data_IF_809428185910
#
_entry.id   IF_809428185910
#
_cell.length_a   1.000
_cell.length_b   1.000
_cell.length_c   1.000
_cell.angle_alpha   90.00
_cell.angle_beta   90.00
_cell.angle_gamma   90.00
#
_symmetry.space_group_name_H-M   'P 1'
#
loop_
_entity.id
_entity.type
_entity.pdbx_description
1 polymer ?
#
# COMPACT_ATOMS: atom_id res chain seq x y z
N UNK A 1 18.26 -20.99 -21.61
CA UNK A 1 17.72 -19.86 -23.01
C UNK A 1 16.37 -19.30 -22.59
N UNK A 2 16.34 -17.78 -22.82
CA UNK A 2 15.45 -17.06 -22.77
C UNK A 2 14.91 -17.56 -24.86
N UNK A 3 13.52 -17.99 -24.55
CA UNK A 3 13.02 -17.74 -25.50
C UNK A 3 12.66 -16.52 -26.51
N UNK A 4 13.03 -16.91 -27.62
CA UNK A 4 13.96 -15.78 -29.01
C UNK A 4 14.82 -14.57 -28.57
N UNK A 5 15.15 -15.05 -27.43
CA UNK A 5 16.93 -14.22 -27.58
C UNK A 5 17.97 -15.37 -27.46
N UNK A 6 18.61 -15.45 -28.88
CA UNK A 6 20.23 -16.05 -29.29
C UNK A 6 20.99 -15.83 -28.10
N UNK A 7 22.06 -16.53 -28.28
CA UNK A 7 23.13 -16.85 -27.33
C UNK A 7 24.60 -15.80 -28.10
N UNK A 8 24.65 -14.98 -27.02
CA UNK A 8 25.84 -13.82 -27.48
C UNK A 8 27.14 -14.55 -27.93
N UNK A 9 28.15 -14.98 -29.12
CA UNK A 9 29.36 -15.80 -28.56
C UNK A 9 30.22 -14.84 -28.07
N UNK A 10 30.63 -12.94 -28.53
CA UNK A 10 31.39 -12.60 -27.44
C UNK A 10 30.30 -11.76 -26.27
N UNK A 11 30.27 -12.15 -25.12
CA UNK A 11 29.77 -11.11 -24.16
C UNK A 11 30.45 -10.18 -23.79
N UNK A 12 30.07 -8.73 -23.64
CA UNK A 12 31.11 -8.22 -22.99
C UNK A 12 31.70 -8.08 -21.38
N UNK A 13 30.67 -8.90 -20.98
CA UNK A 13 30.87 -9.53 -19.64
C UNK A 13 30.37 -10.15 -18.70
N UNK A 14 30.55 -11.15 -17.95
CA UNK A 14 29.71 -11.84 -17.38
C UNK A 14 28.35 -12.05 -17.06
N UNK A 15 27.68 -12.86 -16.78
CA UNK A 15 26.08 -13.31 -16.74
C UNK A 15 25.98 -14.12 -16.28
N UNK A 16 25.01 -14.06 -15.17
CA UNK A 16 24.37 -15.58 -14.55
C UNK A 16 23.14 -15.36 -14.16
N UNK A 17 22.10 -16.35 -13.97
CA UNK A 17 20.55 -16.00 -13.22
C UNK A 17 20.95 -16.56 -12.23
N UNK A 18 20.45 -15.70 -10.69
CA UNK A 18 19.98 -15.81 -9.06
C UNK A 18 18.89 -16.69 -9.19
N UNK A 19 18.81 -17.28 -8.28
CA UNK A 19 17.40 -17.22 -7.39
C UNK A 19 17.38 -17.40 -6.09
N UNK A 20 16.10 -16.65 -6.17
CA UNK A 20 15.99 -16.10 -4.62
C UNK A 20 15.80 -16.95 -3.73
N UNK A 21 16.74 -16.65 -2.11
CA UNK A 21 16.33 -17.97 -1.46
C UNK A 21 15.26 -17.73 -0.42
N UNK A 22 15.22 -16.29 -0.65
CA UNK A 22 13.93 -16.00 0.37
C UNK A 22 12.45 -16.67 0.15
N UNK A 23 12.07 -15.97 1.11
CA UNK A 23 10.20 -16.78 0.98
C UNK A 23 9.28 -15.94 0.15
N UNK A 24 9.78 -14.70 0.62
CA UNK A 24 8.96 -13.67 -0.51
C UNK A 24 9.18 -13.41 -2.00
N UNK A 25 8.27 -12.95 -2.75
CA UNK A 25 8.69 -12.37 -4.13
C UNK A 25 8.05 -10.81 -4.18
N UNK A 26 8.12 -10.23 -2.89
CA UNK A 26 7.90 -8.84 -3.27
C UNK A 26 9.05 -8.31 -3.24
N UNK A 27 8.82 -6.79 -3.70
CA UNK A 27 10.14 -5.73 -4.23
C UNK A 27 11.16 -5.99 -3.02
N UNK A 28 10.40 -5.59 -1.57
CA UNK A 28 11.46 -5.21 -0.76
C UNK A 28 12.20 -6.56 -0.23
N UNK A 29 11.66 -7.37 -0.33
CA UNK A 29 12.35 -9.24 -0.38
C UNK A 29 13.47 -9.03 -1.20
N UNK A 30 13.27 -8.79 -1.88
CA UNK A 30 14.00 -9.33 -3.43
C UNK A 30 15.62 -7.77 -3.03
N UNK A 31 14.88 -7.07 -2.78
CA UNK A 31 15.77 -5.75 -2.76
C UNK A 31 17.36 -6.01 -1.66
N UNK A 32 15.98 -6.57 -0.46
CA UNK A 32 17.02 -6.43 0.83
C UNK A 32 17.71 -8.59 0.47
N UNK A 33 17.68 -8.99 -0.44
CA UNK A 33 18.31 -10.59 -0.49
C UNK A 33 19.38 -9.84 -1.42
N UNK A 34 19.34 -9.16 -2.43
CA UNK A 34 20.58 -8.32 -3.01
C UNK A 34 21.46 -7.53 -2.49
N UNK A 35 21.03 -7.04 -0.97
CA UNK A 35 22.24 -6.20 0.31
C UNK A 35 22.29 -7.11 0.87
N UNK A 36 22.24 -8.60 0.74
CA UNK A 36 22.49 -9.59 1.96
C UNK A 36 21.93 -10.00 3.42
N UNK A 37 20.68 -9.67 3.03
CA UNK A 37 19.45 -10.06 3.99
C UNK A 37 18.57 -11.62 3.76
N UNK A 38 18.57 -12.34 4.44
CA UNK A 38 17.89 -13.80 4.31
C UNK A 38 16.26 -13.66 4.67
N UNK A 39 15.22 -13.38 4.08
CA UNK A 39 13.61 -13.43 4.52
C UNK A 39 13.07 -14.31 4.84
N UNK A 40 13.05 -14.94 5.79
CA UNK A 40 12.37 -16.34 6.17
C UNK A 40 10.68 -16.34 6.61
N UNK A 41 10.47 -14.72 6.59
CA UNK A 41 8.90 -14.39 6.74
C UNK A 41 8.73 -13.33 5.60
N UNK A 42 7.74 -13.50 4.51
CA UNK A 42 7.16 -13.04 3.87
C UNK A 42 5.98 -11.74 4.04
N UNK A 43 6.42 -10.91 3.38
CA UNK A 43 5.31 -9.80 3.90
C UNK A 43 3.85 -9.81 2.92
N UNK A 44 2.79 -9.86 3.93
CA UNK A 44 1.39 -9.92 3.77
C UNK A 44 1.47 -8.74 2.55
N UNK A 45 -0.11 -9.65 1.50
CA UNK A 45 -0.40 -9.07 0.88
C UNK A 45 -1.68 -9.07 0.38
N UNK A 46 -2.36 -7.65 0.69
CA UNK A 46 -4.04 -8.19 0.76
C UNK A 46 -5.02 -7.50 -0.59
N UNK A 47 -4.28 -7.98 -1.68
CA UNK A 47 -4.76 -7.35 -2.77
C UNK A 47 -5.37 -8.22 -3.40
N UNK A 48 -6.00 -9.50 -3.00
CA UNK A 48 -7.31 -10.11 -3.58
C UNK A 48 -8.39 -9.82 -2.47
N UNK A 49 -8.18 -9.65 -1.41
CA UNK A 49 -9.33 -9.74 -0.49
C UNK A 49 -9.90 -8.63 0.07
N UNK A 50 -8.46 -7.76 0.23
CA UNK A 50 -8.79 -6.44 0.99
C UNK A 50 -8.03 -6.42 2.70
N UNK A 51 -8.20 -5.89 3.81
CA UNK A 51 -7.57 -5.98 4.79
C UNK A 51 -8.74 -6.90 5.56
N UNK A 52 -8.50 -7.73 6.56
CA UNK A 52 -9.20 -8.58 7.54
C UNK A 52 -10.06 -7.47 8.18
N UNK A 53 -11.09 -7.62 8.16
CA UNK A 53 -12.09 -7.15 9.43
C UNK A 53 -12.51 -7.01 10.52
N UNK A 54 -11.22 -7.86 11.29
CA UNK A 54 -10.62 -7.29 12.70
C UNK A 54 -9.79 -6.36 12.76
N UNK A 55 -8.87 -6.28 11.93
CA UNK A 55 -8.14 -4.72 11.41
C UNK A 55 -8.55 -3.71 11.47
N UNK A 56 -9.58 -3.93 10.44
CA UNK A 56 -10.78 -2.48 9.75
C UNK A 56 -11.46 -1.74 11.19
N UNK A 57 -11.54 -2.87 12.04
CA UNK A 57 -12.75 -2.49 13.38
C UNK A 57 -11.38 -2.03 14.14
N UNK A 58 -10.75 -2.23 14.91
CA UNK A 58 -9.66 -2.23 15.66
C UNK A 58 -9.22 -0.55 14.66
N UNK A 59 -8.81 -0.54 13.77
CA UNK A 59 -8.51 0.92 13.20
C UNK A 59 -9.89 2.02 13.54
N UNK A 60 -11.11 1.37 12.95
CA UNK A 60 -12.25 2.40 13.48
C UNK A 60 -12.26 2.83 14.56
N UNK A 61 -12.12 1.48 15.66
CA UNK A 61 -12.17 1.84 17.61
C UNK A 61 -10.75 2.87 17.43
N UNK A 62 -9.46 3.02 16.76
CA UNK A 62 -8.48 3.83 17.89
C UNK A 62 -8.67 5.16 16.72
N UNK A 63 -9.22 4.93 15.26
CA UNK A 63 -9.37 6.44 14.74
C UNK A 63 -10.72 7.10 15.08
N UNK A 64 -11.56 6.02 15.33
CA UNK A 64 -13.07 7.12 14.92
C UNK A 64 -13.32 7.21 13.82
N UNK A 65 -13.26 7.23 12.74
CA UNK A 65 -13.61 7.34 11.62
C UNK A 65 -13.94 5.69 11.11
N UNK A 66 -15.50 5.15 10.61
CA UNK A 66 -15.67 4.17 9.47
C UNK A 66 -14.54 4.26 8.72
N UNK A 67 -14.33 3.44 7.76
CA UNK A 67 -13.54 2.71 6.62
C UNK A 67 -14.48 2.51 5.62
N UNK A 68 -14.33 2.85 4.27
CA UNK A 68 -14.68 2.79 3.26
C UNK A 68 -13.86 2.36 1.81
N UNK A 69 -13.79 1.56 1.36
CA UNK A 69 -12.58 1.08 -0.15
C UNK A 69 -12.66 -0.22 0.01
N UNK A 70 -11.42 -0.74 0.98
CA UNK A 70 -10.59 -1.90 1.79
C UNK A 70 -10.56 -2.55 0.27
N UNK A 71 -10.22 -2.37 -0.62
CA UNK A 71 -9.66 -3.21 -2.05
C UNK A 71 -8.21 -2.96 -2.59
N UNK A 72 -8.01 -3.48 -3.36
CA UNK A 72 -6.55 -3.50 -4.30
C UNK A 72 -7.46 -2.12 -5.13
N UNK A 73 -6.62 -1.12 -4.96
CA UNK A 73 -7.17 0.00 -6.29
C UNK A 73 -6.19 0.89 -6.76
N UNK A 74 -6.26 1.33 -8.00
CA UNK A 74 -5.26 2.75 -8.46
C UNK A 74 -5.98 3.71 -7.29
N UNK A 75 -4.53 4.78 -7.11
CA UNK A 75 -5.38 5.85 -6.16
C UNK A 75 -5.98 7.01 -6.81
N UNK A 76 -6.19 6.82 -8.64
CA UNK A 76 -7.42 7.60 -8.78
C UNK A 76 -8.99 6.99 -8.91
N UNK A 77 -8.46 5.49 -9.35
CA UNK A 77 -9.83 5.19 -9.20
C UNK A 77 -10.54 4.97 -7.91
N UNK A 78 -10.28 4.98 -6.69
CA UNK A 78 -10.29 4.38 -5.27
C UNK A 78 -11.01 6.32 -4.92
N UNK A 79 -10.50 7.25 -5.63
CA UNK A 79 -10.76 8.61 -4.93
C UNK A 79 -11.92 8.97 -5.94
N UNK A 80 -11.89 8.55 -7.33
CA UNK A 80 -13.53 9.14 -8.23
C UNK A 80 -14.67 8.13 -6.87
N UNK A 81 -14.22 7.02 -6.82
CA UNK A 81 -15.55 6.06 -5.64
C UNK A 81 -15.64 7.10 -4.64
N UNK A 82 -14.86 7.08 -4.03
CA UNK A 82 -15.03 7.52 -2.33
C UNK A 82 -14.67 8.89 -2.02
N UNK A 83 -14.45 10.01 -2.81
CA UNK A 83 -13.92 11.40 -2.34
C UNK A 83 -14.59 11.75 -2.34
N UNK A 84 -15.88 11.94 -2.72
CA UNK A 84 -17.29 12.67 -2.60
C UNK A 84 -17.76 12.36 -0.98
N UNK A 85 -18.00 10.69 -0.72
CA UNK A 85 -18.57 10.34 0.50
C UNK A 85 -17.55 10.63 1.62
N UNK A 86 -16.26 10.61 1.39
CA UNK A 86 -15.51 11.08 2.52
C UNK A 86 -15.14 12.37 2.87
N UNK A 87 -15.94 12.87 1.90
CA UNK A 87 -15.91 14.55 2.23
C UNK A 87 -17.46 15.24 3.08
N UNK A 88 -18.01 13.96 2.81
CA UNK A 88 -19.43 14.17 3.03
C UNK A 88 -19.86 13.66 4.88
N UNK A 89 -18.98 12.50 4.64
CA UNK A 89 -19.06 11.64 6.17
C UNK A 89 -17.72 12.03 6.85
N UNK A 90 -16.88 12.08 6.48
CA UNK A 90 -15.84 11.79 6.92
C UNK A 90 -15.02 10.80 7.51
N UNK A 91 -15.20 9.87 6.63
CA UNK A 91 -14.81 8.48 6.46
C UNK A 91 -14.02 8.45 5.92
N UNK A 92 -12.71 7.56 6.26
CA UNK A 92 -11.84 7.12 5.99
C UNK A 92 -11.88 6.33 4.82
N UNK A 93 -10.80 6.16 3.76
CA UNK A 93 -11.02 6.10 2.15
C UNK A 93 -9.76 4.73 2.70
N UNK A 94 -9.79 3.73 2.98
CA UNK A 94 -8.48 2.46 3.53
C UNK A 94 -8.22 1.57 1.71
N UNK A 95 -7.28 2.01 1.38
CA UNK A 95 -7.22 0.53 0.05
C UNK A 95 -5.45 0.41 0.14
N UNK A 96 -4.92 -0.54 -0.86
CA UNK A 96 -4.29 -1.24 -1.05
C UNK A 96 -4.04 -1.24 -1.99
N UNK A 97 -2.68 -1.78 -2.80
CA UNK A 97 -2.02 -2.58 -4.18
C UNK A 97 -1.73 -3.78 -4.59
N UNK A 98 -0.59 -3.76 -5.26
CA UNK A 98 -0.36 -5.01 -5.46
C UNK A 98 0.93 -5.32 -4.39
N UNK A 99 1.00 -4.60 -4.24
CA UNK A 99 2.87 -4.62 -2.86
C UNK A 99 1.98 -4.81 -1.48
N UNK A 100 3.00 -5.02 -0.60
CA UNK A 100 2.50 -4.87 0.85
C UNK A 100 2.35 -3.52 1.84
N UNK A 101 1.38 -2.87 1.55
CA UNK A 101 0.93 -1.81 1.41
C UNK A 101 -0.74 -1.28 2.19
N UNK A 102 -0.57 -0.53 3.14
CA UNK A 102 -2.20 0.31 3.67
C UNK A 102 -1.20 1.74 2.85
N UNK A 103 -2.49 2.44 2.55
CA UNK A 103 -2.79 3.66 2.03
C UNK A 103 -4.23 4.22 2.67
N UNK A 104 -4.29 5.23 2.98
CA UNK A 104 -5.24 5.79 3.59
C UNK A 104 -5.55 7.43 3.08
N UNK A 105 -6.75 8.17 2.17
CA UNK A 105 -6.64 9.08 1.86
C UNK A 105 -7.13 9.84 2.65
N UNK A 106 -7.11 11.41 2.98
CA UNK A 106 -8.17 11.93 3.49
C UNK A 106 -7.93 13.44 2.69
N UNK A 107 -9.05 14.05 2.82
CA UNK A 107 -9.05 15.38 1.95
C UNK A 107 -8.68 16.73 2.88
N UNK A 108 -7.64 17.75 2.91
CA UNK A 108 -7.27 18.50 3.04
C UNK A 108 -8.35 19.56 4.45
N UNK A 109 -9.24 19.66 3.66
CA UNK A 109 -9.75 20.51 4.31
C UNK A 109 -11.07 20.07 5.26
N UNK A 110 -11.41 18.44 4.63
CA UNK A 110 -12.12 17.97 5.74
C UNK A 110 -11.95 17.22 6.48
N UNK A 111 -11.02 16.37 6.33
CA UNK A 111 -10.51 15.31 7.15
C UNK A 111 -9.28 15.72 7.63
N UNK A 112 -8.62 16.78 7.06
CA UNK A 112 -7.54 17.74 8.43
C UNK A 112 -5.56 16.29 7.81
N UNK A 113 -5.01 17.51 7.36
CA UNK A 113 -3.53 16.91 7.33
C UNK A 113 -3.15 15.94 8.77
N UNK A 114 -3.43 17.16 9.63
CA UNK A 114 -2.58 16.01 11.26
C UNK A 114 -3.52 14.89 11.65
N UNK A 115 -4.94 14.77 11.49
CA UNK A 115 -5.52 13.95 11.50
C UNK A 115 -5.54 12.61 10.81
N UNK A 116 -4.67 12.93 9.59
CA UNK A 116 -4.95 11.40 8.23
C UNK A 116 -3.07 11.21 9.04
N UNK A 117 -2.40 11.84 9.43
CA UNK A 117 -1.29 11.83 10.01
C UNK A 117 -1.33 10.83 11.37
N UNK A 118 -2.43 11.30 11.89
CA UNK A 118 -2.50 10.39 13.56
C UNK A 118 -3.21 8.86 13.12
N UNK A 119 -4.20 9.00 12.17
CA UNK A 119 -4.78 7.81 11.93
C UNK A 119 -3.70 6.83 10.93
N UNK A 120 -2.63 7.59 10.56
CA UNK A 120 -1.64 6.80 9.75
C UNK A 120 -0.88 6.18 10.69
N UNK A 121 -0.18 6.65 11.66
CA UNK A 121 0.47 6.43 12.90
C UNK A 121 -0.09 5.28 13.29
N UNK A 122 -1.43 5.43 13.83
CA UNK A 122 -2.28 4.29 14.55
C UNK A 122 -2.12 3.22 13.68
N UNK A 123 -2.41 3.37 12.16
CA UNK A 123 -2.48 2.25 11.26
C UNK A 123 -0.92 1.74 10.99
N UNK A 124 -0.10 2.36 11.57
CA UNK A 124 1.51 1.63 11.71
C UNK A 124 1.59 0.62 12.70
N UNK A 125 1.00 1.02 13.99
CA UNK A 125 1.25 0.45 15.24
C UNK A 125 0.15 -0.75 15.16
N UNK A 126 -0.62 -0.71 14.59
CA UNK A 126 -1.53 -2.05 14.40
C UNK A 126 -0.41 -3.06 13.56
N UNK A 127 -0.58 -2.64 12.19
CA UNK A 127 0.11 -3.30 11.37
C UNK A 127 1.64 -3.94 11.51
N UNK A 128 1.97 -3.73 13.06
CA UNK A 128 3.09 -4.36 13.21
C UNK A 128 2.82 -5.92 13.71
N UNK A 129 1.60 -6.34 14.21
CA UNK A 129 1.12 -7.38 14.56
C UNK A 129 1.78 -8.45 13.30
N UNK A 130 2.27 -10.07 13.27
CA UNK A 130 2.43 -10.37 12.66
C UNK A 130 1.65 -11.32 11.55
N UNK A 131 0.36 -11.00 12.27
CA UNK A 131 -1.33 -11.66 11.56
C UNK A 131 -1.38 -10.39 10.04
N UNK A 132 -1.23 -9.23 10.93
CA UNK A 132 -1.56 -7.93 9.54
C UNK A 132 -0.64 -7.11 9.04
N UNK A 133 0.48 -7.62 9.24
CA UNK A 133 1.89 -7.16 8.82
C UNK A 133 1.89 -6.81 7.74
N UNK A 134 2.56 -5.41 7.33
CA UNK A 134 2.02 -4.14 6.18
C UNK A 134 3.32 -3.72 5.80
N UNK A 135 4.26 -4.05 4.61
CA UNK A 135 5.59 -3.15 4.64
C UNK A 135 5.31 -1.39 4.54
N UNK A 136 4.31 -1.21 4.08
CA UNK A 136 4.33 0.42 4.68
C UNK A 136 3.19 0.99 4.74
N UNK A 137 2.60 1.77 5.47
CA UNK A 137 1.67 2.84 5.58
C UNK A 137 1.96 4.11 4.96
N UNK A 138 1.19 4.81 3.74
CA UNK A 138 0.91 5.81 2.98
C UNK A 138 -0.15 6.38 3.07
N UNK A 139 0.37 7.56 3.86
CA UNK A 139 -0.42 8.96 3.64
C UNK A 139 -1.30 9.71 2.37
N UNK A 140 -2.09 9.61 1.85
CA UNK A 140 -2.56 10.11 0.72
C UNK A 140 -3.59 10.97 0.30
N UNK A 141 -3.09 12.27 0.77
CA UNK A 141 -3.84 13.86 0.97
C UNK A 141 -4.54 14.10 -0.28
N UNK A 142 -5.31 15.10 -0.22
CA UNK A 142 -6.12 15.20 -1.53
C UNK A 142 -6.33 16.53 -1.35
N UNK A 143 -6.93 16.99 -2.22
CA UNK A 143 -7.97 18.57 -2.56
C UNK A 143 -8.62 18.42 -3.49
N UNK A 144 -9.98 18.89 -3.38
CA UNK A 144 -10.72 19.66 -4.91
C UNK A 144 -12.03 19.29 -4.46
N UNK A 145 -13.12 19.61 -4.53
CA UNK A 145 -14.59 19.71 -4.42
C UNK A 145 -15.36 18.84 -4.86
N UNK A 146 -14.88 17.78 -6.12
CA UNK A 146 -15.76 17.18 -6.52
C UNK A 146 -14.98 16.08 -7.48
N UNK A 147 -15.82 15.03 -7.76
CA UNK A 147 -15.45 14.15 -8.70
C UNK A 147 -14.77 14.53 -10.18
N UNK A 148 -13.61 14.15 -10.36
CA UNK A 148 -12.77 14.93 -11.59
C UNK A 148 -12.41 15.99 -11.76
N UNK A 149 -12.33 16.74 -10.65
CA UNK A 149 -11.58 17.81 -9.95
C UNK A 149 -10.58 17.77 -8.81
N UNK A 150 -10.65 16.02 -7.92
CA UNK A 150 -9.74 15.69 -7.33
C UNK A 150 -7.94 15.99 -7.91
N UNK A 151 -7.35 16.19 -6.68
CA UNK A 151 -5.53 16.42 -6.57
C UNK A 151 -5.05 15.71 -5.62
N UNK A 152 -4.36 14.92 -6.24
CA UNK A 152 -2.83 14.53 -4.79
C UNK A 152 -2.17 15.30 -4.59
N UNK A 153 -1.88 15.86 -3.36
CA UNK A 153 -0.93 16.68 -3.05
C UNK A 153 0.54 16.22 -2.45
N UNK A 154 1.39 17.07 -2.82
CA UNK A 154 2.48 16.40 -2.19
C UNK A 154 3.46 16.54 -0.73
N UNK A 155 1.96 16.71 0.41
CA UNK A 155 2.33 16.35 1.68
C UNK A 155 2.39 15.00 2.06
#
# INVERSE_FOLDING_TARGET
>A
PIKHLQKQEKPLGYQMKMKEASTGKDTMTGHWEMVGLHITKPFQTFTATGFPQELLEELTKRTGHNIVGNKSASGTEILDEFGEHQMKTGDMIVYTSADSVLQIRGHEETFGLDELYRCCEIAREITLKDEWKVGRIIARPYVGEKKGEFKRTSN
#
